data_IF_986078154731
#
_entry.id   IF_986078154731
#
_cell.length_a   1.000
_cell.length_b   1.000
_cell.length_c   1.000
_cell.angle_alpha   90.00
_cell.angle_beta   90.00
_cell.angle_gamma   90.00
#
_symmetry.space_group_name_H-M   'P 1'
#
loop_
_entity.id
_entity.type
_entity.pdbx_description
1 polymer ?
#
# COMPACT_ATOMS: atom_id res chain seq x y z
N UNK A 1 -1.76 12.35 -6.65
CA UNK A 1 -1.34 12.44 -5.47
C UNK A 1 -2.20 12.84 -4.16
N UNK A 2 -2.90 13.87 -4.26
CA UNK A 2 -3.63 14.79 -3.52
C UNK A 2 -4.70 14.13 -2.99
N UNK A 3 -5.57 13.23 -4.49
CA UNK A 3 -6.84 12.82 -4.40
C UNK A 3 -7.13 11.54 -3.99
N UNK A 4 -5.95 10.84 -3.72
CA UNK A 4 -5.53 9.41 -3.43
C UNK A 4 -6.32 9.04 -1.92
N UNK A 5 -6.82 8.53 -1.59
CA UNK A 5 -7.04 8.37 -0.43
C UNK A 5 -5.96 6.82 0.18
N UNK A 6 -5.86 5.88 -0.18
CA UNK A 6 -4.92 5.04 0.11
C UNK A 6 -3.79 4.30 -0.91
N UNK A 7 -2.40 4.22 -0.60
CA UNK A 7 -1.73 3.58 -1.50
C UNK A 7 -0.92 2.23 -0.60
N UNK A 8 -0.86 1.10 -1.34
CA UNK A 8 -0.57 -0.17 -1.59
C UNK A 8 1.13 0.00 -2.51
N UNK A 9 1.94 -0.13 -2.12
CA UNK A 9 2.92 -0.34 -2.30
C UNK A 9 3.81 -1.77 -1.93
N UNK A 10 4.51 -2.39 -2.28
CA UNK A 10 5.00 -3.70 -1.88
C UNK A 10 6.28 -3.42 -1.38
N UNK A 11 6.31 -3.83 0.08
CA UNK A 11 7.54 -4.25 0.92
C UNK A 11 8.47 -4.63 0.66
N UNK A 12 9.23 -4.81 -0.58
CA UNK A 12 9.91 -5.78 -0.88
C UNK A 12 11.09 -5.12 0.07
N UNK A 13 11.73 -4.06 -0.04
CA UNK A 13 12.26 -3.28 1.33
C UNK A 13 11.86 -2.11 1.85
N UNK A 14 12.18 -2.10 3.07
CA UNK A 14 11.82 -0.68 4.12
C UNK A 14 12.35 0.34 3.22
N UNK A 15 13.25 0.79 2.87
CA UNK A 15 13.97 1.85 1.82
C UNK A 15 13.13 1.90 0.38
N UNK A 16 12.46 0.96 0.17
CA UNK A 16 11.54 1.26 -1.03
C UNK A 16 9.90 1.62 -1.01
N UNK A 17 9.87 1.52 -0.17
CA UNK A 17 8.32 2.45 0.20
C UNK A 17 8.80 4.01 1.24
N UNK A 18 9.81 3.83 1.90
CA UNK A 18 10.45 5.33 2.27
C UNK A 18 10.81 6.37 0.71
N UNK A 19 11.69 5.78 0.45
CA UNK A 19 11.77 6.46 -0.97
C UNK A 19 10.87 7.05 -1.76
N UNK A 20 9.55 6.04 -2.29
CA UNK A 20 8.32 6.16 -2.54
C UNK A 20 7.36 7.26 -1.96
N UNK A 21 7.15 7.01 -0.57
CA UNK A 21 6.61 8.55 0.08
C UNK A 21 7.58 9.65 0.15
N UNK A 22 8.89 9.57 0.16
CA UNK A 22 9.54 11.12 -0.07
C UNK A 22 9.66 11.31 -1.27
N UNK A 23 9.63 10.79 -2.47
CA UNK A 23 9.41 10.86 -3.63
C UNK A 23 7.84 11.60 -4.61
N UNK A 24 6.85 10.67 -3.84
CA UNK A 24 5.57 11.11 -4.28
C UNK A 24 5.18 12.91 -3.25
N UNK A 25 5.81 12.97 -1.92
CA UNK A 25 5.03 13.65 -0.58
C UNK A 25 3.91 13.58 -0.32
N UNK A 26 4.02 11.83 -0.05
CA UNK A 26 2.36 10.81 0.60
C UNK A 26 2.71 11.05 2.43
N UNK A 27 1.69 10.92 2.83
CA UNK A 27 1.44 10.67 4.55
C UNK A 27 1.70 9.32 4.51
N UNK A 28 2.47 8.97 5.68
CA UNK A 28 2.39 7.81 6.29
C UNK A 28 1.24 6.84 6.48
N UNK A 29 0.35 7.76 7.16
CA UNK A 29 -0.79 7.15 7.51
C UNK A 29 -2.11 6.89 6.56
N UNK A 30 -1.77 6.79 5.01
CA UNK A 30 -2.28 6.56 4.03
C UNK A 30 -1.30 5.54 3.25
N UNK A 31 -0.58 5.01 3.32
CA UNK A 31 0.39 3.59 2.48
C UNK A 31 0.30 2.71 3.66
N UNK A 32 0.28 1.31 3.45
CA UNK A 32 0.25 -0.08 3.48
C UNK A 32 -0.65 0.05 5.20
N UNK A 33 -1.73 0.37 5.30
CA UNK A 33 -2.41 1.31 6.14
C UNK A 33 -3.26 -0.56 6.87
N UNK A 34 -2.77 -1.53 6.31
CA UNK A 34 -3.29 -2.86 6.89
C UNK A 34 -1.91 -4.02 6.85
N UNK A 35 -0.81 -3.26 7.15
CA UNK A 35 0.63 -3.75 6.63
C UNK A 35 1.02 -4.43 5.70
N UNK A 36 2.05 -4.59 5.19
CA UNK A 36 2.51 -5.22 3.93
C UNK A 36 3.77 -6.41 3.95
N UNK A 37 4.22 -6.86 2.93
CA UNK A 37 5.46 -7.75 2.45
C UNK A 37 5.90 -8.48 3.63
N UNK A 38 6.86 -7.14 4.19
CA UNK A 38 8.09 -7.28 5.18
C UNK A 38 6.97 -8.21 6.58
N UNK A 39 6.08 -7.97 7.43
CA UNK A 39 5.03 -8.52 8.00
C UNK A 39 4.45 -9.85 7.37
N UNK A 40 3.92 -9.60 6.44
CA UNK A 40 2.78 -10.98 5.81
C UNK A 40 3.87 -12.18 5.01
N UNK A 41 4.87 -11.43 4.61
CA UNK A 41 5.49 -12.05 3.25
C UNK A 41 5.18 -12.02 2.09
N UNK A 42 5.89 -12.62 0.96
CA UNK A 42 5.96 -12.02 -0.06
C UNK A 42 5.36 -13.52 -1.36
N UNK A 43 4.72 -13.68 -1.55
CA UNK A 43 4.41 -15.01 -2.66
C UNK A 43 4.96 -13.93 -3.95
N UNK A 44 5.78 -13.98 -4.62
CA UNK A 44 6.59 -13.01 -5.70
C UNK A 44 5.28 -12.94 -6.48
N UNK A 45 5.05 -13.75 -7.12
CA UNK A 45 4.02 -14.05 -8.37
C UNK A 45 2.48 -13.39 -8.12
N UNK A 46 2.23 -14.30 -6.67
CA UNK A 46 0.79 -13.75 -6.35
C UNK A 46 0.62 -12.03 -5.35
N UNK A 47 1.67 -11.74 -5.15
CA UNK A 47 1.81 -10.30 -4.24
C UNK A 47 1.12 -9.23 -4.83
N UNK A 48 1.25 -9.41 -6.14
CA UNK A 48 0.31 -8.16 -6.72
C UNK A 48 -1.57 -8.14 -6.58
N UNK A 49 -1.95 -9.20 -6.94
CA UNK A 49 -3.65 -9.66 -6.86
C UNK A 49 -3.56 -9.62 -4.94
N UNK A 50 -2.75 -9.90 -4.31
CA UNK A 50 -2.67 -9.87 -2.81
C UNK A 50 -3.22 -8.25 -2.46
N UNK A 51 -2.10 -7.43 -2.87
CA UNK A 51 -2.13 -6.30 -2.46
C UNK A 51 -3.10 -5.30 -3.22
N UNK A 52 -3.48 -5.35 -4.09
CA UNK A 52 -4.78 -5.31 -5.03
C UNK A 52 -6.37 -5.26 -4.15
N UNK A 53 -6.28 -6.53 -3.91
CA UNK A 53 -7.57 -6.92 -3.32
C UNK A 53 -7.47 -6.29 -1.62
N UNK A 54 -6.44 -5.99 -0.88
CA UNK A 54 -6.13 -5.40 0.07
C UNK A 54 -6.59 -3.84 -0.58
N UNK A 55 -6.29 -3.33 -0.86
CA UNK A 55 -6.35 -2.09 -1.23
C UNK A 55 -8.04 -2.01 -1.57
N UNK A 56 -8.57 -2.82 -2.76
CA UNK A 56 -10.19 -2.67 -2.81
C UNK A 56 -11.01 -3.04 -1.60
N UNK A 57 -10.51 -3.83 -0.50
CA UNK A 57 -11.19 -4.27 0.36
C UNK A 57 -11.41 -2.86 1.50
N UNK A 58 -10.21 -2.29 1.56
CA UNK A 58 -9.87 -1.57 2.74
C UNK A 58 -10.62 0.27 2.27
N UNK A 59 -10.88 0.27 1.01
CA UNK A 59 -11.14 0.84 0.34
C UNK A 59 -12.80 0.72 0.79
N UNK A 60 -13.48 -0.04 -0.06
CA UNK A 60 -15.14 -0.49 0.51
C UNK A 60 -15.39 -0.20 1.94
N UNK A 61 -14.42 -0.93 3.17
CA UNK A 61 -14.63 -0.87 4.39
C UNK A 61 -14.58 0.95 4.91
N UNK A 62 -14.15 1.33 4.12
CA UNK A 62 -13.76 2.89 5.04
C UNK A 62 -14.70 3.67 3.94
N UNK A 63 -15.50 3.25 3.17
CA UNK A 63 -16.56 4.23 1.97
C UNK A 63 -15.44 5.11 1.33
N UNK A 64 -14.45 5.18 1.08
CA UNK A 64 -13.16 5.79 0.48
C UNK A 64 -13.07 5.31 -1.57
N UNK A 65 -12.79 6.27 -2.14
CA UNK A 65 -12.96 6.20 -3.87
C UNK A 65 -11.89 5.80 -4.64
N UNK A 66 -10.35 6.07 -4.05
CA UNK A 66 -9.40 6.09 -4.58
C UNK A 66 -7.78 6.07 -3.94
#
# INVERSE_FOLDING_TARGET
VEYIDLFEVNEAFASVVMKFMKDMGVAESKVNVNGGAIAMGHPLGATGCIILGTLLDELERRNLRY
#
